data_IF_842053067676
#
_entry.id   IF_842053067676
#
_cell.length_a   1.000
_cell.length_b   1.000
_cell.length_c   1.000
_cell.angle_alpha   90.00
_cell.angle_beta   90.00
_cell.angle_gamma   90.00
#
_symmetry.space_group_name_H-M   'P 1'
#
loop_
_entity.id
_entity.type
_entity.pdbx_description
1 polymer ?
#
# COMPACT_ATOMS: atom_id res chain seq x y z
N UNK A 1 7.25 -0.07 -20.12
CA UNK A 1 8.42 -1.59 -20.04
C UNK A 1 7.40 -2.40 -20.31
N UNK A 2 6.40 -2.65 -19.20
CA UNK A 2 5.73 -4.06 -19.21
C UNK A 2 5.09 -4.54 -19.92
N UNK A 3 4.79 -3.77 -21.18
CA UNK A 3 3.87 -4.52 -22.64
C UNK A 3 4.93 -4.84 -23.41
N UNK A 4 6.19 -4.82 -23.17
CA UNK A 4 6.85 -4.97 -24.34
C UNK A 4 7.90 -5.99 -23.91
N UNK A 5 8.05 -6.56 -22.57
CA UNK A 5 8.27 -7.41 -22.14
C UNK A 5 7.85 -8.91 -22.54
N UNK A 6 8.65 -10.53 -22.24
CA UNK A 6 8.68 -11.14 -21.93
C UNK A 6 9.02 -11.67 -20.54
N UNK A 7 8.53 -13.12 -19.99
CA UNK A 7 9.14 -13.88 -18.98
C UNK A 7 9.14 -13.15 -17.53
N UNK A 8 8.43 -11.66 -17.29
CA UNK A 8 8.61 -10.91 -16.74
C UNK A 8 7.58 -10.94 -15.54
N UNK A 9 7.15 -11.19 -14.57
CA UNK A 9 6.16 -11.45 -13.84
C UNK A 9 5.99 -9.92 -13.04
N UNK A 10 7.20 -9.00 -11.98
CA UNK A 10 7.03 -8.59 -11.27
C UNK A 10 8.00 -7.73 -11.42
N UNK A 11 7.51 -6.09 -11.50
CA UNK A 11 8.38 -4.72 -11.68
C UNK A 11 8.05 -4.25 -10.26
N UNK A 12 9.29 -4.21 -9.44
CA UNK A 12 9.37 -3.30 -8.53
C UNK A 12 9.87 -2.03 -8.88
N UNK A 13 9.45 -0.56 -8.62
CA UNK A 13 9.71 0.58 -9.14
C UNK A 13 10.46 1.58 -8.28
N UNK A 14 10.83 2.74 -8.74
CA UNK A 14 11.47 3.76 -7.71
C UNK A 14 12.34 4.88 -8.95
N UNK A 15 11.83 6.07 -8.62
CA UNK A 15 12.51 7.22 -9.13
C UNK A 15 10.95 7.91 -9.70
N UNK A 16 10.02 8.35 -9.97
CA UNK A 16 9.22 8.71 -10.39
C UNK A 16 8.33 9.31 -9.02
N UNK A 17 9.06 8.97 -7.89
CA UNK A 17 8.27 9.13 -6.47
C UNK A 17 6.48 9.21 -6.95
N UNK A 18 6.12 7.71 -7.44
CA UNK A 18 5.20 7.19 -7.17
C UNK A 18 4.61 6.72 -6.32
N UNK A 19 3.58 7.08 -5.86
CA UNK A 19 2.56 6.87 -4.73
C UNK A 19 1.15 5.43 -5.82
N UNK A 20 1.38 4.60 -4.98
CA UNK A 20 0.37 3.61 -5.83
C UNK A 20 -0.42 3.07 -4.37
N UNK A 21 -2.08 2.69 -4.44
CA UNK A 21 -2.77 2.37 -3.55
C UNK A 21 -3.30 2.97 -3.26
N UNK A 22 -4.88 2.92 -1.96
CA UNK A 22 -6.13 3.72 -1.47
C UNK A 22 -5.57 4.15 -0.76
N UNK A 23 -5.63 6.15 -0.55
CA UNK A 23 -5.03 6.65 0.65
C UNK A 23 -5.76 7.80 0.66
N UNK A 24 -7.09 7.62 0.26
CA UNK A 24 -7.76 8.79 0.13
C UNK A 24 -8.68 9.38 1.69
N UNK A 25 -8.09 8.28 2.61
CA UNK A 25 -8.78 8.37 4.17
C UNK A 25 -7.71 9.36 4.75
N UNK A 26 -6.53 9.51 3.88
CA UNK A 26 -5.60 10.46 4.30
C UNK A 26 -5.16 11.96 3.49
N UNK A 27 -5.91 11.86 2.12
CA UNK A 27 -5.91 13.04 1.49
C UNK A 27 -4.55 13.34 0.69
N UNK A 28 -4.31 12.05 0.58
CA UNK A 28 -3.30 11.56 -0.55
C UNK A 28 -3.62 11.20 -2.09
N UNK A 29 -3.05 11.70 -3.08
CA UNK A 29 -3.41 11.06 -4.24
C UNK A 29 -2.46 10.24 -5.15
N UNK A 30 -3.45 9.08 -5.08
CA UNK A 30 -2.58 8.04 -5.51
C UNK A 30 -2.59 8.46 -7.41
N UNK A 31 -1.68 7.84 -7.45
CA UNK A 31 -1.05 7.31 -9.37
C UNK A 31 -1.78 5.91 -9.71
N UNK A 32 -2.00 5.23 -9.22
CA UNK A 32 -2.94 4.01 -9.59
C UNK A 32 -2.94 2.76 -8.13
N UNK A 33 -3.51 1.75 -8.85
CA UNK A 33 -3.49 0.99 -7.92
C UNK A 33 -2.64 -0.05 -7.23
N UNK A 34 -2.21 -0.72 -6.23
CA UNK A 34 -1.28 -0.97 -5.36
C UNK A 34 -2.00 -3.13 -5.30
N UNK A 35 -1.15 -3.44 -6.23
CA UNK A 35 -0.24 -3.94 -7.18
C UNK A 35 -1.78 -3.19 -8.14
N UNK A 36 -0.52 -2.57 -9.43
CA UNK A 36 -1.03 -2.04 -10.62
C UNK A 36 -0.89 -3.40 -11.71
N UNK A 37 -2.10 -4.11 -12.01
CA UNK A 37 -1.70 -5.18 -13.51
C UNK A 37 -1.76 -5.11 -14.58
N UNK A 38 -0.95 -5.32 -15.36
CA UNK A 38 -1.26 -4.98 -16.56
C UNK A 38 -0.39 -6.07 -17.99
N UNK A 39 -0.80 -6.40 -18.94
CA UNK A 39 -0.59 -7.20 -19.70
C UNK A 39 0.99 -7.15 -20.48
N UNK A 40 1.71 -8.47 -20.45
CA UNK A 40 3.12 -7.95 -21.12
C UNK A 40 2.56 -8.60 -22.46
N UNK A 41 3.76 -8.56 -23.57
CA UNK A 41 4.18 -8.64 -25.11
C UNK A 41 3.06 -10.37 -24.92
N UNK A 42 3.35 -11.27 -24.42
CA UNK A 42 2.56 -12.29 -24.25
C UNK A 42 0.85 -12.80 -23.58
N UNK A 43 0.20 -11.43 -23.38
CA UNK A 43 -0.77 -11.07 -22.70
C UNK A 43 -0.89 -11.95 -21.27
N UNK A 44 0.22 -12.07 -20.77
CA UNK A 44 0.26 -12.76 -19.31
C UNK A 44 0.12 -11.58 -18.33
N UNK A 45 -0.13 -12.02 -17.25
CA UNK A 45 -0.25 -10.70 -16.06
C UNK A 45 1.22 -10.32 -15.53
N UNK A 46 1.34 -8.78 -15.42
CA UNK A 46 2.70 -8.47 -14.86
C UNK A 46 1.89 -7.23 -13.73
N UNK A 47 2.52 -8.00 -12.59
CA UNK A 47 2.77 -6.87 -11.16
C UNK A 47 3.90 -5.49 -11.22
N UNK A 48 2.91 -4.94 -11.01
CA UNK A 48 3.82 -3.49 -11.16
C UNK A 48 3.50 -3.11 -9.72
N UNK A 49 4.54 -2.07 -8.70
CA UNK A 49 4.71 -1.85 -7.10
C UNK A 49 5.52 -0.79 -7.20
N UNK A 50 4.96 0.64 -6.63
CA UNK A 50 5.97 1.45 -5.97
C UNK A 50 5.67 2.17 -4.58
N UNK A 51 6.41 2.34 -4.16
CA UNK A 51 6.71 2.43 -2.46
C UNK A 51 7.01 4.00 -2.24
N UNK A 52 6.36 4.95 -3.37
CA UNK A 52 6.45 6.19 -2.82
C UNK A 52 8.21 6.98 -2.61
N UNK A 53 8.25 7.82 -2.03
CA UNK A 53 9.32 8.70 -1.56
C UNK A 53 9.83 8.60 -0.13
N UNK A 54 11.04 8.83 0.27
CA UNK A 54 11.88 9.13 1.30
C UNK A 54 11.11 8.07 2.37
N UNK A 55 11.00 7.24 2.51
CA UNK A 55 10.86 5.73 2.95
C UNK A 55 9.08 6.26 3.56
N UNK A 56 8.19 6.98 3.12
CA UNK A 56 6.88 6.77 3.72
C UNK A 56 5.79 5.95 3.92
N UNK A 57 6.40 5.47 2.79
CA UNK A 57 5.30 4.01 2.11
C UNK A 57 6.44 2.51 2.50
N UNK A 58 5.98 1.43 2.87
CA UNK A 58 6.91 0.22 3.24
C UNK A 58 5.56 -0.56 1.93
N UNK A 59 6.14 -1.15 0.67
CA UNK A 59 4.93 -2.25 0.25
C UNK A 59 5.43 -3.44 0.87
N UNK A 60 3.95 -4.06 0.80
CA UNK A 60 3.99 -5.49 0.93
C UNK A 60 3.31 -5.93 0.06
N UNK A 61 3.81 -6.80 -0.79
CA UNK A 61 2.95 -7.42 -2.23
C UNK A 61 3.28 -9.01 -1.79
N UNK A 62 1.79 -9.35 -2.05
CA UNK A 62 1.83 -11.16 -1.64
C UNK A 62 1.67 -11.86 -3.19
N UNK A 63 2.53 -12.37 -3.61
CA UNK A 63 2.17 -13.25 -4.98
C UNK A 63 1.95 -14.91 -4.94
N UNK A 64 1.00 -15.30 -5.36
CA UNK A 64 0.98 -16.77 -6.00
C UNK A 64 0.93 -16.93 -7.38
N UNK A 65 2.15 -18.08 -7.10
CA UNK A 65 2.26 -18.64 -8.94
C UNK A 65 1.24 -19.73 -9.20
N UNK A 66 1.37 -20.27 -9.96
CA UNK A 66 0.86 -21.64 -10.34
C UNK A 66 1.62 -22.31 -10.67
N UNK A 67 1.76 -23.94 -10.82
CA UNK A 67 2.84 -24.84 -11.06
C UNK A 67 3.78 -24.43 -12.36
N UNK A 68 2.71 -23.84 -13.65
CA UNK A 68 3.82 -23.51 -14.84
C UNK A 68 4.54 -22.28 -14.92
N UNK A 69 4.64 -21.90 -13.56
CA UNK A 69 5.38 -20.18 -13.52
C UNK A 69 4.54 -19.10 -13.60
N UNK A 70 3.77 -19.38 -13.88
CA UNK A 70 2.49 -17.80 -14.26
C UNK A 70 2.56 -16.84 -13.33
N UNK A 71 1.58 -15.50 -12.66
CA UNK A 71 1.07 -15.49 -11.99
C UNK A 71 -0.55 -16.14 -11.76
N UNK A 72 -0.64 -16.67 -10.42
CA UNK A 72 -2.05 -17.10 -10.10
C UNK A 72 -2.60 -16.17 -9.22
N UNK A 73 -2.47 -15.40 -8.65
CA UNK A 73 -2.97 -14.04 -7.84
C UNK A 73 -1.91 -12.94 -7.25
N UNK A 74 -2.42 -11.69 -7.05
CA UNK A 74 -0.95 -10.76 -7.20
C UNK A 74 -2.15 -9.47 -6.31
N UNK A 75 -1.55 -9.57 -4.88
CA UNK A 75 -2.52 -8.52 -3.90
C UNK A 75 -1.31 -8.17 -3.06
N UNK A 76 -1.90 -6.98 -2.14
CA UNK A 76 -0.74 -6.45 -1.47
C UNK A 76 -1.44 -5.04 -0.48
N UNK A 77 -0.69 -4.75 0.55
CA UNK A 77 -0.97 -3.73 1.06
C UNK A 77 0.42 -2.23 0.94
N UNK A 78 0.17 -1.46 0.38
CA UNK A 78 1.59 -0.27 1.09
C UNK A 78 0.99 0.49 2.15
N UNK A 79 1.75 0.34 2.81
CA UNK A 79 1.90 0.75 4.78
C UNK A 79 2.22 2.21 4.90
N UNK A 80 1.54 2.92 5.33
CA UNK A 80 2.31 4.73 5.62
C UNK A 80 3.08 4.10 6.82
N UNK A 81 4.29 4.94 6.66
CA UNK A 81 5.24 5.18 7.94
C UNK A 81 4.95 6.16 8.90
N UNK A 82 4.15 6.04 10.01
CA UNK A 82 4.11 7.11 11.07
C UNK A 82 5.35 7.37 11.97
N UNK A 83 5.17 8.23 12.39
CA UNK A 83 6.30 8.61 13.33
C UNK A 83 5.28 9.47 14.60
N UNK A 84 6.04 9.12 15.81
CA UNK A 84 5.08 9.69 17.21
C UNK A 84 4.72 11.42 17.15
N UNK A 85 5.36 11.81 16.09
CA UNK A 85 5.23 13.25 15.71
C UNK A 85 4.11 13.53 14.99
N UNK A 86 3.43 14.50 15.19
CA UNK A 86 2.18 14.67 14.43
C UNK A 86 1.94 16.57 14.39
N UNK A 87 2.23 17.13 13.41
CA UNK A 87 2.43 18.71 13.23
C UNK A 87 0.88 18.98 12.31
N UNK A 88 0.39 20.18 12.71
CA UNK A 88 -0.40 20.84 11.52
C UNK A 88 -0.14 22.60 11.88
N UNK A 89 -0.22 23.26 10.82
CA UNK A 89 0.31 25.05 10.86
C UNK A 89 -1.36 25.78 12.06
N UNK A 90 -0.47 26.31 12.76
CA UNK A 90 -1.43 27.20 13.60
C UNK A 90 -2.01 28.29 13.11
N UNK A 91 -2.71 29.27 13.28
CA UNK A 91 -3.25 30.28 12.75
C UNK A 91 -1.84 31.62 12.19
N UNK A 92 -1.03 31.59 12.00
CA UNK A 92 0.72 32.11 12.21
C UNK A 92 1.04 31.21 10.83
N UNK A 93 0.34 30.52 10.55
CA UNK A 93 1.29 29.14 9.46
C UNK A 93 2.12 28.52 9.79
N UNK A 94 2.67 28.25 10.89
CA UNK A 94 4.05 27.79 11.62
C UNK A 94 3.09 26.22 12.23
N UNK A 95 4.23 25.26 11.82
CA UNK A 95 4.18 23.93 12.12
C UNK A 95 4.11 23.67 13.79
N UNK A 96 3.33 23.55 14.45
CA UNK A 96 3.30 23.27 15.68
C UNK A 96 2.74 21.59 15.94
N UNK A 97 3.68 20.93 16.77
CA UNK A 97 2.80 19.42 17.50
C UNK A 97 1.44 19.34 17.87
N UNK A 98 0.53 18.57 17.70
CA UNK A 98 -1.05 18.34 18.14
C UNK A 98 -1.17 17.97 19.54
N UNK A 99 -1.78 18.41 20.09
CA UNK A 99 -2.32 18.28 21.37
C UNK A 99 -3.32 17.51 21.84
N UNK A 100 -3.85 17.02 23.31
CA UNK A 100 -5.06 17.31 23.41
C UNK A 100 -5.85 16.26 22.93
N UNK A 101 -7.13 16.08 22.88
CA UNK A 101 -8.17 15.64 21.75
C UNK A 101 -7.67 15.39 20.39
N UNK A 102 -7.04 16.74 19.79
CA UNK A 102 -6.58 16.44 17.93
C UNK A 102 -5.15 15.20 18.16
N UNK A 103 -4.42 15.09 19.16
CA UNK A 103 -3.46 13.92 19.08
C UNK A 103 -4.44 12.55 19.62
N UNK A 104 -5.54 12.77 20.29
CA UNK A 104 -6.63 11.42 20.56
C UNK A 104 -6.77 11.18 18.99
N UNK A 105 -8.02 12.32 18.25
CA UNK A 105 -8.40 12.00 17.50
C UNK A 105 -7.37 11.47 16.24
N UNK A 106 -6.36 11.39 15.82
CA UNK A 106 -5.41 11.10 15.17
C UNK A 106 -5.07 9.80 15.67
N UNK A 107 -4.29 9.23 17.18
CA UNK A 107 -4.43 7.90 17.15
C UNK A 107 -5.63 7.14 17.50
N UNK A 108 -7.07 7.74 17.43
CA UNK A 108 -8.14 6.63 17.17
C UNK A 108 -8.17 6.15 15.93
N UNK A 109 -7.69 7.44 14.63
CA UNK A 109 -8.09 6.94 13.48
C UNK A 109 -6.87 6.07 13.56
N UNK A 110 -5.90 6.28 13.69
CA UNK A 110 -4.67 4.65 13.54
C UNK A 110 -5.05 3.85 13.90
N UNK A 111 -5.60 3.36 15.67
CA UNK A 111 -6.29 2.41 16.23
C UNK A 111 -7.27 1.83 14.85
N UNK A 112 -7.98 2.74 14.93
CA UNK A 112 -9.20 1.91 13.57
C UNK A 112 -8.55 1.75 12.50
N UNK A 113 -7.80 1.52 11.89
CA UNK A 113 -7.51 1.15 10.69
C UNK A 113 -6.58 -0.27 11.47
N UNK A 114 -5.76 0.04 12.31
CA UNK A 114 -5.15 -1.27 12.71
C UNK A 114 -6.17 -2.29 13.20
N UNK A 115 -7.34 -2.13 13.84
CA UNK A 115 -8.13 -2.99 14.12
C UNK A 115 -9.05 -3.72 12.97
N UNK A 116 -9.45 -2.53 11.78
CA UNK A 116 -9.62 -3.70 10.50
C UNK A 116 -8.56 -4.42 9.92
N UNK A 117 -7.25 -4.34 9.82
CA UNK A 117 -5.84 -4.87 9.49
C UNK A 117 -6.28 -6.08 10.32
N UNK A 118 -6.20 -6.15 11.61
CA UNK A 118 -6.30 -7.19 12.95
C UNK A 118 -7.45 -8.30 12.68
N UNK A 119 -8.85 -7.79 12.10
CA UNK A 119 -9.72 -8.51 11.86
C UNK A 119 -9.83 -9.30 10.18
N UNK A 120 -9.28 -8.18 9.83
CA UNK A 120 -8.88 -8.77 8.56
C UNK A 120 -7.91 -10.20 8.16
N UNK A 121 -7.11 -9.99 9.33
CA UNK A 121 -5.68 -11.12 9.19
C UNK A 121 -6.06 -11.81 10.14
N UNK A 122 -6.95 -12.11 10.99
CA UNK A 122 -7.85 -13.53 11.93
C UNK A 122 -8.77 -13.97 10.86
N UNK A 123 -9.25 -12.89 9.99
CA UNK A 123 -10.57 -13.54 9.16
C UNK A 123 -10.43 -14.77 7.97
N UNK A 124 -8.76 -14.04 7.59
CA UNK A 124 -8.17 -14.65 6.11
C UNK A 124 -7.51 -16.37 6.94
N UNK A 125 -7.16 -16.03 8.77
CA UNK A 125 -6.43 -17.67 9.05
C UNK A 125 -7.33 -18.10 9.40
N UNK A 126 -8.71 -18.19 9.83
CA UNK A 126 -9.82 -18.89 9.68
C UNK A 126 -10.57 -19.56 8.84
N UNK A 127 -10.63 -18.79 7.40
CA UNK A 127 -11.06 -19.28 6.14
C UNK A 127 -9.97 -20.53 5.68
N UNK A 128 -8.61 -20.17 6.10
CA UNK A 128 -7.99 -21.33 5.10
C UNK A 128 -7.88 -22.31 6.50
N UNK A 129 -8.61 -22.51 7.24
CA UNK A 129 -8.29 -23.68 8.07
C UNK A 129 -9.79 -24.36 8.24
N UNK A 130 -10.34 -23.97 7.04
CA UNK A 130 -11.84 -25.38 6.70
C UNK A 130 -11.44 -25.26 5.13
N UNK A 131 -10.80 -26.56 5.11
CA UNK A 131 -10.53 -26.97 3.84
C UNK A 131 -10.04 -27.99 3.87
#
# INVERSE_FOLDING_TARGET
MAKLLTDVDVIVGGDSHSLTGDFDNVGLNSNGAYPTVVKNKNEEDVCIVTAWEYSQIVGELNIEFNNDGTIKSCDGIPHIMLDDSFKRKDSNGKRVEIDGNYREAVYKAIEVSFFWIKIFYFFLKTTNFIG
#
